data_IF_557810033902
#
_entry.id   IF_557810033902
#
_cell.length_a   1.000
_cell.length_b   1.000
_cell.length_c   1.000
_cell.angle_alpha   90.00
_cell.angle_beta   90.00
_cell.angle_gamma   90.00
#
_symmetry.space_group_name_H-M   'P 1'
#
loop_
_entity.id
_entity.type
_entity.pdbx_description
1 polymer ?
#
# COMPACT_ATOMS: atom_id res chain seq x y z
N UNK A 1 7.57 16.66 0.30
CA UNK A 1 7.84 15.17 0.66
C UNK A 1 6.81 14.37 1.27
N UNK A 2 6.43 13.57 0.55
CA UNK A 2 5.53 12.75 1.08
C UNK A 2 5.36 11.84 2.28
N UNK A 3 5.17 13.04 3.81
CA UNK A 3 5.55 12.09 4.70
C UNK A 3 4.25 12.35 5.68
N UNK A 4 3.05 11.71 6.42
CA UNK A 4 2.43 11.52 7.32
C UNK A 4 2.48 11.84 8.65
N UNK A 5 2.56 12.73 9.78
CA UNK A 5 2.41 12.79 10.96
C UNK A 5 2.58 12.28 11.84
N UNK A 6 2.08 10.61 11.74
CA UNK A 6 1.93 9.84 12.38
C UNK A 6 0.99 8.59 12.06
N UNK A 7 1.63 7.29 12.78
CA UNK A 7 1.31 6.08 12.02
C UNK A 7 -0.43 6.07 11.74
N UNK A 8 -0.57 5.16 11.05
CA UNK A 8 -2.06 4.65 10.45
C UNK A 8 -2.28 3.79 10.35
N UNK A 9 -3.74 3.24 9.71
CA UNK A 9 -3.77 2.00 9.08
C UNK A 9 -4.77 2.17 7.43
N UNK A 10 -4.21 1.01 6.97
CA UNK A 10 -5.02 1.46 5.72
C UNK A 10 -6.51 0.45 5.44
N UNK A 11 -7.22 1.05 4.88
CA UNK A 11 -8.24 0.34 4.62
C UNK A 11 -8.88 0.41 3.17
N UNK A 12 -9.07 -1.09 2.36
CA UNK A 12 -9.45 -1.24 0.91
C UNK A 12 -10.93 -1.44 1.53
N UNK A 13 -11.69 -0.45 0.11
CA UNK A 13 -13.38 -1.61 0.88
C UNK A 13 -13.50 -1.71 2.31
N UNK A 14 -13.06 -0.89 2.91
CA UNK A 14 -13.50 -1.14 4.40
C UNK A 14 -12.73 -2.09 5.34
N UNK A 15 -12.17 -2.92 4.72
CA UNK A 15 -11.26 -3.83 4.86
C UNK A 15 -9.49 -3.34 5.53
N UNK A 16 -9.28 -3.44 6.36
CA UNK A 16 -7.33 -2.96 6.68
C UNK A 16 -6.67 -4.05 6.01
N UNK A 17 -5.97 -3.49 5.09
CA UNK A 17 -4.43 -4.38 4.59
C UNK A 17 -4.06 -5.14 5.66
N UNK A 18 -3.91 -6.30 5.60
CA UNK A 18 -3.12 -7.35 6.90
C UNK A 18 -1.85 -7.27 6.55
N UNK A 19 -0.89 -7.29 8.26
CA UNK A 19 -0.17 -7.61 8.65
C UNK A 19 0.77 -9.14 7.66
N UNK A 20 1.62 -8.32 7.49
CA UNK A 20 2.52 -9.24 6.56
C UNK A 20 3.14 -10.45 7.80
N UNK A 21 3.41 -11.92 7.86
CA UNK A 21 3.17 -12.76 8.79
C UNK A 21 5.25 -13.32 9.28
N UNK A 22 5.49 -13.50 9.48
CA UNK A 22 7.44 -13.95 9.87
C UNK A 22 7.66 -14.90 8.96
N UNK A 23 6.98 -15.46 8.00
CA UNK A 23 7.73 -16.40 7.23
C UNK A 23 7.70 -16.03 5.94
N UNK A 24 7.38 -15.30 5.55
CA UNK A 24 7.06 -14.66 4.13
C UNK A 24 8.19 -14.29 3.12
N UNK A 25 8.05 -14.56 2.24
CA UNK A 25 9.00 -14.55 0.72
C UNK A 25 9.86 -12.96 1.09
N UNK A 26 10.98 -12.91 0.49
CA UNK A 26 11.19 -11.25 0.01
C UNK A 26 10.41 -10.60 -0.77
N UNK A 27 9.54 -10.74 -1.41
CA UNK A 27 8.36 -10.21 -1.64
C UNK A 27 7.07 -10.90 -1.97
N UNK A 28 6.15 -10.68 -1.06
CA UNK A 28 4.59 -11.34 -1.05
C UNK A 28 3.47 -10.30 -1.59
N UNK A 29 2.99 -10.94 -2.17
CA UNK A 29 1.13 -10.00 -2.55
C UNK A 29 0.76 -9.62 -1.34
N UNK A 30 0.17 -8.30 -1.09
CA UNK A 30 -1.02 -7.61 -0.33
C UNK A 30 -2.07 -8.12 0.00
N UNK A 31 -2.64 -8.40 0.64
CA UNK A 31 -4.27 -8.70 1.17
C UNK A 31 -4.81 -8.44 2.04
N UNK A 32 -5.98 -7.66 1.90
CA UNK A 32 -7.04 -7.57 2.96
C UNK A 32 -7.01 -8.93 4.10
N UNK A 33 -7.27 -8.28 5.42
CA UNK A 33 -7.61 -8.89 6.51
C UNK A 33 -8.91 -8.86 6.39
N UNK A 34 -9.59 -10.03 6.94
CA UNK A 34 -10.69 -10.34 7.50
C UNK A 34 -10.95 -10.49 9.19
N UNK A 35 -10.00 -10.58 9.39
CA UNK A 35 -9.18 -10.40 10.92
C UNK A 35 -9.63 -9.29 11.55
N UNK A 36 -8.10 -9.14 12.87
CA UNK A 36 -7.60 -8.47 13.81
C UNK A 36 -6.45 -8.27 13.34
N UNK A 37 -5.79 -8.63 12.46
CA UNK A 37 -4.34 -8.29 12.06
C UNK A 37 -3.92 -7.15 11.28
N UNK A 38 -4.68 -5.60 11.49
CA UNK A 38 -4.20 -4.84 10.74
C UNK A 38 -2.57 -4.46 10.95
N UNK A 39 -2.37 -4.26 9.38
CA UNK A 39 -0.89 -3.31 9.30
C UNK A 39 -0.86 -2.13 10.06
N UNK A 40 -0.28 -1.67 10.89
CA UNK A 40 0.32 -0.41 11.17
C UNK A 40 1.01 0.39 10.36
N UNK A 41 1.27 1.34 9.85
CA UNK A 41 1.76 2.07 8.60
C UNK A 41 2.90 3.55 9.13
N UNK A 42 3.69 3.54 8.97
CA UNK A 42 4.31 5.06 8.15
C UNK A 42 4.89 5.52 7.35
N UNK A 43 4.56 6.30 6.75
CA UNK A 43 4.85 7.18 5.48
C UNK A 43 5.96 8.30 6.02
N UNK A 44 6.99 7.88 5.24
CA UNK A 44 8.21 8.71 5.47
C UNK A 44 9.48 9.07 3.87
N UNK A 45 9.39 10.20 3.73
CA UNK A 45 9.89 10.28 2.49
C UNK A 45 8.82 9.17 0.98
N UNK A 46 7.86 9.42 1.01
CA UNK A 46 7.65 8.20 -0.06
C UNK A 46 7.77 6.63 -0.04
N UNK A 47 8.26 6.51 1.28
CA UNK A 47 8.22 5.47 2.00
C UNK A 47 7.50 4.54 2.84
N UNK A 48 6.16 3.53 2.54
CA UNK A 48 5.48 3.11 3.59
C UNK A 48 5.79 1.61 4.13
N UNK A 49 6.18 2.42 5.45
CA UNK A 49 7.02 0.97 5.93
C UNK A 49 5.87 0.31 6.73
N UNK A 50 6.32 -0.79 7.48
CA UNK A 50 5.55 -1.56 8.71
C UNK A 50 6.21 -2.52 9.32
N UNK A 51 7.01 -2.45 10.06
CA UNK A 51 7.56 -3.02 11.13
C UNK A 51 8.62 -4.16 10.17
N UNK A 52 9.63 -3.42 9.54
CA UNK A 52 10.78 -4.15 9.14
C UNK A 52 10.35 -4.56 7.40
N UNK A 53 8.93 -4.02 6.69
CA UNK A 53 8.36 -4.49 5.69
C UNK A 53 8.74 -3.00 5.16
N UNK A 54 8.32 -3.28 3.64
CA UNK A 54 7.82 -1.85 2.90
C UNK A 54 6.17 -2.55 2.45
N UNK A 55 5.50 -1.62 1.80
CA UNK A 55 4.32 -1.46 0.86
C UNK A 55 4.77 -1.10 -0.42
N UNK A 56 4.20 -1.43 -1.51
CA UNK A 56 4.05 -0.52 -2.50
C UNK A 56 4.04 -1.16 -4.11
N UNK A 57 4.93 -0.22 -5.16
CA UNK A 57 4.43 -1.05 -6.25
C UNK A 57 5.78 -1.20 -6.61
N UNK A 58 6.24 -2.49 -7.42
CA UNK A 58 7.66 -2.63 -8.10
C UNK A 58 7.62 -1.40 -9.38
N UNK A 59 8.99 -1.15 -9.23
CA UNK A 59 9.71 0.15 -9.98
C UNK A 59 9.34 -0.31 -11.48
N UNK A 60 9.69 -1.88 -12.07
CA UNK A 60 9.67 -2.42 -13.06
C UNK A 60 8.27 -3.51 -12.75
N UNK A 61 7.49 -3.08 -14.33
CA UNK A 61 5.88 -3.91 -14.11
C UNK A 61 5.74 -4.14 -15.64
N UNK A 62 5.00 -5.01 -16.06
CA UNK A 62 4.21 -5.44 -17.36
C UNK A 62 3.54 -4.30 -17.96
N UNK A 63 3.86 -3.94 -18.80
CA UNK A 63 2.91 -3.07 -19.91
C UNK A 63 1.43 -3.39 -20.10
N UNK A 64 1.10 -3.92 -19.08
CA UNK A 64 -0.47 -4.59 -19.41
C UNK A 64 -1.14 -3.40 -19.12
N UNK A 65 -2.27 -3.18 -19.15
CA UNK A 65 -3.82 -1.75 -18.50
C UNK A 65 -4.12 -2.87 -17.17
N UNK A 66 -3.74 -4.05 -16.87
CA UNK A 66 -4.58 -5.00 -16.21
C UNK A 66 -4.29 -3.95 -14.37
N UNK A 67 -4.86 -4.33 -13.65
CA UNK A 67 -4.84 -3.33 -12.13
C UNK A 67 -2.96 -4.00 -11.62
N UNK A 68 -2.44 -3.54 -10.90
CA UNK A 68 -0.97 -3.46 -10.49
C UNK A 68 -1.06 -4.58 -9.05
N UNK A 69 -0.63 -5.33 -9.45
CA UNK A 69 0.59 -5.50 -8.19
C UNK A 69 0.57 -4.50 -6.69
N UNK A 70 0.39 -5.00 -5.49
CA UNK A 70 0.69 -4.27 -4.43
C UNK A 70 1.64 -5.00 -3.63
N UNK A 71 2.74 -4.69 -3.10
CA UNK A 71 3.60 -5.80 -2.65
C UNK A 71 4.09 -5.84 -1.96
N UNK A 72 4.22 -6.29 -0.51
CA UNK A 72 4.96 -6.26 0.31
C UNK A 72 6.92 -6.64 -0.50
N UNK A 73 7.66 -5.69 0.74
CA UNK A 73 9.33 -5.82 0.24
C UNK A 73 9.86 -6.05 1.81
N UNK A 74 10.57 -7.36 2.07
CA UNK A 74 11.32 -6.88 3.09
C UNK A 74 12.32 -5.59 2.88
N UNK A 75 12.73 -5.05 4.02
CA UNK A 75 13.47 -3.62 4.28
C UNK A 75 14.80 -4.12 4.09
N UNK A 76 15.30 -4.14 3.00
CA UNK A 76 16.91 -4.68 2.41
C UNK A 76 17.43 -3.27 1.71
N UNK A 77 18.63 -2.83 1.61
CA UNK A 77 19.15 -1.90 1.10
C UNK A 77 19.03 -1.63 -0.53
N UNK A 78 18.90 -3.19 -1.11
CA UNK A 78 18.86 -3.22 -2.43
C UNK A 78 17.41 -3.10 -3.04
N UNK A 79 16.49 -3.29 -1.76
CA UNK A 79 14.90 -3.52 -2.48
C UNK A 79 14.28 -2.13 -2.68
N UNK A 80 14.44 -0.77 -1.98
CA UNK A 80 14.41 -0.06 -1.56
C UNK A 80 14.81 0.90 -3.30
N UNK A 81 15.25 0.36 -3.80
CA UNK A 81 15.55 1.45 -5.61
C UNK A 81 14.50 0.66 -6.43
N UNK A 82 13.72 -0.67 -5.87
CA UNK A 82 12.79 -1.69 -6.71
C UNK A 82 11.29 -1.17 -6.22
N UNK A 83 11.02 0.35 -5.72
CA UNK A 83 9.83 0.35 -5.13
C UNK A 83 9.59 1.41 -5.50
N UNK A 84 8.36 2.08 -6.18
CA UNK A 84 8.26 3.24 -6.67
C UNK A 84 7.28 3.86 -5.59
N UNK A 85 7.57 5.35 -5.27
CA UNK A 85 7.13 6.37 -4.14
C UNK A 85 5.60 6.14 -4.10
N UNK A 86 5.37 6.11 -2.34
CA UNK A 86 3.53 6.43 -2.33
C UNK A 86 3.49 7.90 -1.72
N UNK A 87 2.36 8.19 -2.27
CA UNK A 87 2.05 9.74 -1.99
C UNK A 87 0.83 9.73 -0.88
N UNK A 88 1.08 10.58 -0.66
CA UNK A 88 -0.42 10.91 0.29
C UNK A 88 -1.06 12.37 -0.17
N UNK A 89 -2.02 12.36 -1.09
CA UNK A 89 -2.88 13.27 -0.83
C UNK A 89 -4.00 13.77 -0.39
N UNK A 90 -4.07 15.58 0.26
CA UNK A 90 -5.22 15.41 1.51
C UNK A 90 -6.70 15.38 1.10
N UNK A 91 -7.88 14.90 1.65
CA UNK A 91 -8.75 14.42 1.10
C UNK A 91 -9.50 15.23 2.52
N UNK A 92 -10.03 16.18 2.15
CA UNK A 92 -11.11 17.18 3.62
C UNK A 92 -10.02 16.72 4.74
N UNK A 93 -10.55 16.05 5.38
CA UNK A 93 -10.07 15.72 6.97
C UNK A 93 -9.24 14.37 6.82
N UNK A 94 -9.15 13.76 5.80
CA UNK A 94 -8.48 12.64 5.60
C UNK A 94 -7.46 12.84 4.43
N UNK A 95 -7.00 11.37 4.63
CA UNK A 95 -5.79 11.13 3.35
C UNK A 95 -6.12 10.06 2.26
N UNK A 96 -6.05 10.16 1.68
CA UNK A 96 -5.91 9.58 -0.18
C UNK A 96 -4.02 8.69 0.09
N UNK A 97 -3.85 7.76 -0.24
CA UNK A 97 -3.01 7.05 -0.27
C UNK A 97 -2.48 6.88 -1.71
N UNK A 98 -1.86 6.99 -2.61
CA UNK A 98 -1.48 7.05 -4.36
C UNK A 98 0.11 5.94 -4.20
N UNK A 99 -0.23 5.01 -4.90
CA UNK A 99 1.04 3.69 -5.21
C UNK A 99 1.36 4.00 -6.91
N UNK A 100 2.19 4.86 -7.38
CA UNK A 100 2.48 4.90 -8.23
C UNK A 100 1.38 6.20 -9.26
N UNK A 101 1.05 6.77 -8.39
CA UNK A 101 0.06 7.45 -8.85
C UNK A 101 -1.14 6.82 -9.21
N UNK A 102 -1.14 5.64 -8.46
CA UNK A 102 -2.81 4.88 -8.45
C UNK A 102 -3.20 4.61 -7.47
N UNK A 103 -4.64 4.50 -7.15
CA UNK A 103 -5.62 4.71 -6.05
C UNK A 103 -5.63 3.07 -5.79
N UNK A 104 -5.23 2.22 -4.59
CA UNK A 104 -5.63 0.85 -4.44
C UNK A 104 -7.22 0.45 -4.76
N UNK A 105 -7.34 -0.83 -5.68
CA UNK A 105 -8.19 -1.67 -4.96
C UNK A 105 -8.50 -3.03 -4.89
N UNK A 106 -9.12 -3.33 -3.89
CA UNK A 106 -9.40 -5.21 -3.53
C UNK A 106 -10.43 -6.03 -4.46
N UNK A 107 -9.65 -6.87 -5.00
CA UNK A 107 -9.93 -8.34 -6.07
C UNK A 107 -9.70 -9.26 -5.06
N UNK A 108 -10.62 -10.44 -4.61
CA UNK A 108 -10.36 -11.73 -4.60
C UNK A 108 -9.49 -11.86 -3.57
N UNK A 109 -9.49 -10.99 -2.36
CA UNK A 109 -8.98 -10.27 -1.36
C UNK A 109 -7.31 -9.67 -1.28
N UNK A 110 -7.29 -9.72 -2.50
CA UNK A 110 -5.98 -8.91 -3.08
C UNK A 110 -6.07 -7.47 -3.52
N UNK A 111 -4.77 -7.07 -2.75
CA UNK A 111 -5.05 -5.62 -2.57
C UNK A 111 -3.94 -5.09 -3.78
N UNK A 112 -4.49 -4.61 -5.02
CA UNK A 112 -3.63 -4.18 -6.20
C UNK A 112 -4.24 -2.50 -6.38
N UNK A 113 -3.44 -1.80 -7.56
CA UNK A 113 -3.18 -0.02 -8.09
C UNK A 113 -4.37 -0.17 -9.33
N UNK A 114 -5.73 -0.04 -9.30
CA UNK A 114 -6.23 0.16 -10.49
C UNK A 114 -5.57 1.40 -11.52
N UNK A 115 -5.41 0.92 -12.57
CA UNK A 115 -4.92 2.21 -13.70
C UNK A 115 -5.86 2.74 -14.58
N UNK A 116 -6.90 2.37 -14.20
CA UNK A 116 -8.27 3.21 -14.58
C UNK A 116 -9.00 3.79 -13.40
N UNK A 117 -8.70 4.88 -13.87
CA UNK A 117 -9.31 6.09 -12.65
C UNK A 117 -11.10 6.24 -12.61
N UNK A 118 -11.79 5.26 -13.48
CA UNK A 118 -13.37 4.79 -13.31
C UNK A 118 -13.56 3.77 -11.84
N UNK A 119 -14.62 4.43 -11.31
CA UNK A 119 -15.01 3.92 -9.80
C UNK A 119 -14.12 3.57 -8.65
N UNK A 120 -13.05 4.27 -8.57
CA UNK A 120 -12.02 4.26 -7.12
C UNK A 120 -12.80 3.74 -6.06
N UNK A 121 -12.28 2.70 -5.29
CA UNK A 121 -13.44 2.46 -3.98
C UNK A 121 -12.43 3.26 -3.01
N UNK A 122 -13.40 3.49 -1.74
CA UNK A 122 -12.42 4.25 -0.52
C UNK A 122 -11.46 3.88 -0.16
N UNK A 123 -10.27 4.42 -0.19
CA UNK A 123 -9.21 3.93 0.76
C UNK A 123 -9.40 5.33 1.89
N UNK A 124 -9.38 4.81 3.10
CA UNK A 124 -9.49 5.38 4.19
C UNK A 124 -8.15 5.01 5.10
N UNK A 125 -7.53 6.32 5.03
CA UNK A 125 -6.47 6.24 5.98
C UNK A 125 -6.71 6.68 7.72
N UNK A 126 -6.73 5.68 8.50
CA UNK A 126 -6.75 5.82 9.93
C UNK A 126 -5.75 6.44 10.42
N UNK A 127 -5.86 7.75 10.90
CA UNK A 127 -5.06 8.55 12.33
C UNK A 127 -4.96 7.30 13.51
N UNK A 128 -4.24 6.99 13.86
CA UNK A 128 -3.93 6.14 15.09
C UNK A 128 -3.93 7.09 16.80
#
# INVERSE_FOLDING_TARGET
>A
MDTLPSPFSIEVNGKPIAKIGDGESTKTQAKVDSGSDAAVFELKNGRLGCGGWMLGRNLTEDRSMLPKKVLWFKMAEEQERTIQPVTAEKDGDSYVLMFGGKRLIEEDGDVLASLFDDELPIVIVKMK
#
